data_IF_862348333961
#
_entry.id   IF_862348333961
#
_cell.length_a   1.000
_cell.length_b   1.000
_cell.length_c   1.000
_cell.angle_alpha   90.00
_cell.angle_beta   90.00
_cell.angle_gamma   90.00
#
_symmetry.space_group_name_H-M   'P 1'
#
loop_
_entity.id
_entity.type
_entity.pdbx_description
1 polymer ?
#
# COMPACT_ATOMS: atom_id res chain seq x y z
N UNK A 1 -57.47 1.61 -25.99
CA UNK A 1 -56.44 1.09 -24.73
C UNK A 1 -54.94 0.90 -25.58
N UNK A 2 -54.48 2.10 -25.74
CA UNK A 2 -53.10 2.05 -26.49
C UNK A 2 -52.28 3.19 -26.22
N UNK A 3 -53.01 4.38 -25.37
CA UNK A 3 -51.64 5.30 -25.26
C UNK A 3 -51.21 5.01 -23.84
N UNK A 4 -51.39 3.77 -22.65
CA UNK A 4 -50.96 3.89 -21.68
C UNK A 4 -49.48 2.88 -21.96
N UNK A 5 -49.21 2.29 -23.10
CA UNK A 5 -48.59 1.26 -23.05
C UNK A 5 -46.85 2.00 -23.81
N UNK A 6 -47.31 3.37 -24.47
CA UNK A 6 -46.15 4.39 -24.83
C UNK A 6 -45.50 4.90 -23.68
N UNK A 7 -46.51 5.33 -22.76
CA UNK A 7 -45.74 6.03 -21.71
C UNK A 7 -44.65 5.18 -21.03
N UNK A 8 -45.00 3.88 -20.66
CA UNK A 8 -43.60 2.66 -20.54
C UNK A 8 -42.86 2.41 -21.18
N UNK A 9 -42.65 2.64 -22.40
CA UNK A 9 -41.64 2.29 -23.58
C UNK A 9 -40.77 3.63 -23.56
N UNK A 10 -41.48 5.31 -22.83
CA UNK A 10 -40.72 5.97 -23.05
C UNK A 10 -39.60 5.99 -21.35
N UNK A 11 -40.45 5.42 -20.29
CA UNK A 11 -39.69 5.35 -19.14
C UNK A 11 -38.85 4.47 -19.21
N UNK A 12 -38.91 3.29 -20.50
CA UNK A 12 -38.03 1.70 -20.54
C UNK A 12 -36.61 2.83 -21.47
N UNK A 13 -36.93 3.37 -21.94
CA UNK A 13 -36.18 3.90 -22.97
C UNK A 13 -34.47 5.13 -22.52
N UNK A 14 -35.47 4.91 -21.51
CA UNK A 14 -34.71 6.53 -20.54
C UNK A 14 -34.01 6.12 -19.68
N UNK A 15 -34.61 4.89 -18.77
CA UNK A 15 -33.62 3.79 -17.84
C UNK A 15 -32.35 2.78 -18.51
N UNK A 16 -32.63 2.78 -19.68
CA UNK A 16 -31.81 1.79 -20.87
C UNK A 16 -30.21 2.27 -21.09
N UNK A 17 -30.82 4.14 -21.27
CA UNK A 17 -29.50 5.21 -21.74
C UNK A 17 -28.72 5.47 -20.75
N UNK A 18 -29.12 5.09 -19.43
CA UNK A 18 -28.89 5.72 -18.34
C UNK A 18 -27.71 4.63 -17.71
N UNK A 19 -27.58 3.15 -17.86
CA UNK A 19 -26.92 1.94 -17.92
C UNK A 19 -26.42 2.02 -18.82
N UNK A 20 -25.72 3.05 -20.17
CA UNK A 20 -24.99 2.74 -20.67
C UNK A 20 -23.74 3.69 -20.14
N UNK A 21 -24.07 4.58 -19.68
CA UNK A 21 -23.04 5.81 -18.35
C UNK A 21 -22.43 4.98 -17.41
N UNK A 22 -22.18 3.70 -17.54
CA UNK A 22 -21.28 3.19 -16.71
C UNK A 22 -20.80 2.23 -17.61
N UNK A 23 -20.58 2.18 -18.78
CA UNK A 23 -19.40 1.90 -19.60
C UNK A 23 -17.96 2.33 -18.80
N UNK A 24 -17.66 2.39 -17.61
CA UNK A 24 -16.08 2.99 -17.19
C UNK A 24 -15.45 1.87 -18.00
N UNK A 25 -14.32 3.02 -18.51
CA UNK A 25 -13.07 2.03 -18.95
C UNK A 25 -12.63 1.51 -17.84
N UNK A 26 -12.41 -0.38 -18.53
CA UNK A 26 -11.78 -1.36 -18.16
C UNK A 26 -10.61 -1.17 -17.78
N UNK A 27 -10.29 -0.30 -16.58
CA UNK A 27 -8.76 -0.43 -16.07
C UNK A 27 -9.43 -1.47 -15.20
N UNK A 28 -7.87 -2.54 -15.84
CA UNK A 28 -8.03 -4.07 -15.18
C UNK A 28 -8.00 -3.75 -13.46
N UNK A 29 -9.10 -4.25 -12.78
CA UNK A 29 -8.68 -4.59 -11.54
C UNK A 29 -8.07 -5.44 -11.11
N UNK A 30 -7.17 -5.60 -11.00
CA UNK A 30 -6.20 -6.99 -10.89
C UNK A 30 -7.35 -7.16 -8.88
N UNK A 31 -8.37 -8.49 -9.54
CA UNK A 31 -9.09 -8.54 -8.05
C UNK A 31 -7.77 -9.58 -7.54
N UNK A 32 -7.21 -8.74 -6.44
CA UNK A 32 -6.04 -9.79 -5.63
C UNK A 32 -6.64 -10.56 -4.96
N UNK A 33 -6.64 -11.70 -5.37
CA UNK A 33 -6.82 -13.26 -4.63
C UNK A 33 -5.86 -13.69 -4.21
N UNK A 34 -5.48 -13.32 -2.95
CA UNK A 34 -5.01 -13.80 -1.98
C UNK A 34 -3.65 -14.16 -2.67
N UNK A 35 -2.67 -14.07 -3.55
CA UNK A 35 -1.35 -13.61 -3.95
C UNK A 35 -0.10 -13.96 -3.22
N UNK A 36 0.02 -14.80 -2.60
CA UNK A 36 1.23 -14.90 -1.58
C UNK A 36 2.43 -14.28 -3.14
N UNK A 37 3.04 -13.11 -2.80
CA UNK A 37 4.18 -12.49 -3.66
C UNK A 37 4.98 -13.38 -3.81
N UNK A 38 5.90 -13.48 -4.97
CA UNK A 38 6.83 -14.91 -4.96
C UNK A 38 8.25 -13.97 -5.10
N UNK A 39 8.36 -12.26 -4.51
CA UNK A 39 9.29 -11.75 -3.97
C UNK A 39 9.11 -10.48 -3.44
N UNK A 40 9.76 -10.24 -2.59
CA UNK A 40 9.85 -9.18 -2.01
C UNK A 40 11.05 -8.15 -2.14
N UNK A 41 10.87 -7.21 -2.31
CA UNK A 41 12.09 -6.00 -2.17
C UNK A 41 11.59 -5.05 -1.31
N UNK A 42 12.54 -4.95 -0.40
CA UNK A 42 12.43 -3.34 0.60
C UNK A 42 13.13 -1.90 0.02
N UNK A 43 12.99 -0.87 0.21
CA UNK A 43 13.70 0.35 -0.36
C UNK A 43 13.39 1.31 0.20
N UNK A 44 13.63 2.82 -0.48
CA UNK A 44 12.64 3.62 -0.66
C UNK A 44 12.75 4.77 -1.82
N UNK A 45 12.08 5.57 -2.13
CA UNK A 45 12.43 6.44 -2.98
C UNK A 45 12.42 7.55 -2.19
N UNK A 46 12.86 8.71 -3.27
CA UNK A 46 12.74 10.21 -2.63
C UNK A 46 11.66 11.24 -3.04
N UNK A 47 10.32 11.58 -2.39
CA UNK A 47 9.73 12.66 -2.80
C UNK A 47 9.67 13.71 -2.26
N UNK A 48 10.92 14.59 -2.86
CA UNK A 48 11.75 16.31 -2.98
C UNK A 48 12.64 15.58 -1.86
N UNK A 49 12.43 16.67 -0.48
CA UNK A 49 13.43 16.05 0.15
C UNK A 49 12.91 14.92 1.17
N UNK A 50 11.92 14.54 1.30
CA UNK A 50 11.43 13.20 2.02
C UNK A 50 12.00 11.90 1.38
N UNK A 51 12.86 11.39 2.12
CA UNK A 51 13.23 9.49 1.87
C UNK A 51 11.73 8.99 2.60
N UNK A 52 10.89 8.13 1.36
CA UNK A 52 9.88 7.27 1.58
C UNK A 52 10.14 5.86 1.61
N UNK A 53 10.09 5.35 2.91
CA UNK A 53 10.31 3.52 2.88
C UNK A 53 9.55 2.81 2.13
N UNK A 54 9.63 1.69 1.45
CA UNK A 54 8.53 0.91 0.30
C UNK A 54 9.42 -0.10 0.58
N UNK A 55 7.93 -1.02 0.13
CA UNK A 55 8.62 -2.05 -0.71
C UNK A 55 7.81 -2.65 -2.45
N UNK A 56 8.43 -3.12 -2.75
CA UNK A 56 7.89 -3.75 -4.08
C UNK A 56 7.65 -5.12 -4.41
N UNK A 57 6.44 -5.55 -5.15
CA UNK A 57 6.23 -6.77 -5.04
C UNK A 57 5.56 -6.83 -6.94
N UNK A 58 5.25 -8.36 -7.41
CA UNK A 58 4.94 -7.79 -8.98
C UNK A 58 3.74 -6.97 -8.94
N UNK A 59 3.12 -6.44 -7.88
CA UNK A 59 2.07 -5.37 -8.05
C UNK A 59 1.97 -4.40 -8.18
N UNK A 60 3.17 -4.19 -7.30
CA UNK A 60 4.16 -2.64 -7.44
C UNK A 60 4.20 -2.32 -6.39
N UNK A 61 4.86 -1.19 -5.77
CA UNK A 61 5.26 -0.13 -5.13
C UNK A 61 4.12 -0.43 -3.92
N UNK A 62 4.48 -0.46 -2.69
CA UNK A 62 3.43 0.08 -1.44
C UNK A 62 4.57 0.46 -0.60
N UNK A 63 4.23 2.04 -0.10
CA UNK A 63 4.46 2.86 0.48
C UNK A 63 4.53 2.41 2.05
N UNK A 64 4.97 2.84 2.91
CA UNK A 64 5.75 2.10 4.56
C UNK A 64 4.94 3.63 5.08
N UNK A 65 4.18 3.59 6.20
CA UNK A 65 3.96 4.84 6.50
C UNK A 65 5.18 5.10 7.59
N UNK A 66 5.53 6.39 7.98
CA UNK A 66 6.77 7.15 8.42
C UNK A 66 6.69 8.14 9.27
N UNK A 67 5.23 8.49 9.62
CA UNK A 67 5.06 10.14 10.40
C UNK A 67 5.16 11.21 9.39
N UNK A 68 5.63 11.12 8.38
CA UNK A 68 6.06 12.35 7.39
C UNK A 68 7.41 12.44 7.83
N UNK A 69 8.08 11.65 8.23
CA UNK A 69 9.68 11.83 8.97
C UNK A 69 10.73 12.17 6.81
N UNK A 70 11.42 13.25 7.31
CA UNK A 70 12.60 13.57 6.18
C UNK A 70 13.05 12.44 5.78
N UNK A 71 13.76 11.70 6.56
CA UNK A 71 14.51 10.40 6.58
C UNK A 71 13.57 9.12 7.19
N UNK A 72 13.52 8.59 6.07
CA UNK A 72 12.97 7.05 6.39
C UNK A 72 12.97 6.24 5.60
N UNK A 73 13.79 4.96 6.01
CA UNK A 73 14.51 3.97 4.84
C UNK A 73 14.04 2.34 5.58
N UNK A 74 13.24 1.31 4.61
CA UNK A 74 13.45 0.35 4.50
C UNK A 74 14.73 -0.52 4.23
N UNK A 75 15.23 -1.67 4.80
CA UNK A 75 16.14 -2.14 4.33
C UNK A 75 16.53 -3.76 4.36
N UNK A 76 15.75 -4.35 4.70
CA UNK A 76 15.11 -5.89 4.49
C UNK A 76 13.91 -6.13 4.39
N UNK A 77 13.83 -7.46 3.91
CA UNK A 77 12.22 -7.76 3.46
C UNK A 77 12.26 -8.98 4.02
N UNK A 78 10.91 -9.52 4.81
CA UNK A 78 11.00 -10.93 4.62
C UNK A 78 9.48 -11.24 4.35
N UNK A 79 8.74 -12.62 3.92
CA UNK A 79 7.64 -12.96 3.30
C UNK A 79 7.68 -14.02 4.21
N UNK A 80 6.03 -14.48 5.21
CA UNK A 80 5.31 -15.38 5.79
C UNK A 80 4.07 -15.35 5.84
N UNK A 81 3.78 -16.10 5.54
CA UNK A 81 2.14 -16.70 5.38
C UNK A 81 1.38 -15.21 4.62
N UNK A 82 1.96 -14.81 3.14
CA UNK A 82 1.18 -13.39 2.56
C UNK A 82 1.41 -12.22 3.08
N UNK A 83 2.31 -12.21 4.69
CA UNK A 83 2.68 -11.31 5.36
C UNK A 83 4.14 -10.50 4.47
N UNK A 84 4.05 -8.81 4.60
CA UNK A 84 5.66 -8.60 4.30
C UNK A 84 6.32 -8.04 5.73
N UNK A 85 7.05 -7.99 5.96
CA UNK A 85 7.39 -7.83 7.23
C UNK A 85 9.04 -7.35 6.25
N UNK A 86 9.14 -5.51 7.15
CA UNK A 86 10.54 -5.52 6.98
C UNK A 86 10.81 -4.56 7.76
N UNK A 87 12.60 -4.23 8.06
CA UNK A 87 12.71 -4.15 8.97
C UNK A 87 13.51 -2.64 7.91
N UNK A 88 13.74 -1.40 8.94
CA UNK A 88 14.47 0.19 9.15
C UNK A 88 14.52 0.94 9.94
N UNK A 89 14.52 2.20 9.58
CA UNK A 89 14.27 3.38 10.57
C UNK A 89 13.34 4.08 9.99
N UNK A 90 13.03 5.57 10.73
CA UNK A 90 12.58 6.92 10.39
C UNK A 90 13.20 7.49 11.44
N UNK A 91 12.94 9.29 11.11
CA UNK A 91 13.70 10.24 11.82
C UNK A 91 12.43 10.68 12.29
N UNK A 92 12.36 10.80 13.74
CA UNK A 92 11.20 11.38 15.05
C UNK A 92 11.58 13.02 14.77
N UNK A 93 12.58 13.76 13.78
CA UNK A 93 13.06 15.43 14.12
C UNK A 93 14.35 15.16 14.86
N UNK A 94 14.44 14.46 15.71
CA UNK A 94 15.79 14.62 16.50
C UNK A 94 16.51 13.23 16.40
N UNK A 95 16.11 12.12 16.44
CA UNK A 95 17.34 11.10 16.01
C UNK A 95 16.37 10.16 15.20
N UNK A 96 16.92 9.27 14.34
CA UNK A 96 16.26 7.83 14.25
C UNK A 96 15.99 6.80 15.35
N UNK A 97 15.12 6.93 14.60
CA UNK A 97 14.36 5.45 15.53
C UNK A 97 14.47 3.99 14.75
N UNK A 98 15.06 3.05 15.12
CA UNK A 98 14.94 1.57 14.43
C UNK A 98 13.45 1.05 14.45
N UNK A 99 13.07 0.78 13.21
CA UNK A 99 11.56 0.08 13.74
C UNK A 99 11.39 -1.36 12.17
N UNK A 100 10.72 -1.65 12.74
CA UNK A 100 9.78 -2.67 11.71
C UNK A 100 8.34 -2.61 11.06
N UNK A 101 7.66 -3.42 9.79
CA UNK A 101 6.94 -2.82 9.60
C UNK A 101 5.78 -4.51 9.38
N UNK A 102 4.76 -4.59 9.84
CA UNK A 102 4.03 -5.62 9.07
C UNK A 102 3.10 -5.43 8.18
N UNK A 103 2.86 -5.98 7.17
CA UNK A 103 2.67 -5.15 6.21
C UNK A 103 2.98 -3.51 6.64
N UNK A 104 1.92 -2.71 6.21
CA UNK A 104 1.82 -0.83 6.19
C UNK A 104 1.97 -0.23 8.36
N UNK A 105 1.67 -1.64 9.07
CA UNK A 105 1.68 -1.09 10.59
C UNK A 105 3.26 -1.27 10.88
N UNK A 106 3.48 -0.23 11.13
CA UNK A 106 5.07 0.38 12.05
C UNK A 106 4.93 0.05 12.86
N UNK A 107 6.05 -0.95 14.16
CA UNK A 107 6.79 -1.07 15.18
C UNK A 107 7.73 -0.46 15.75
N UNK A 108 7.99 0.23 16.47
CA UNK A 108 9.35 1.33 16.91
C UNK A 108 10.20 0.18 17.80
N UNK A 109 11.45 0.01 17.52
CA UNK A 109 11.91 -0.71 18.52
C UNK A 109 13.05 -0.40 19.75
N UNK A 110 12.82 -0.65 20.99
CA UNK A 110 13.16 0.29 22.08
C UNK A 110 14.87 0.30 21.74
N UNK A 111 14.99 1.74 21.96
CA UNK A 111 16.80 2.02 21.95
C UNK A 111 17.18 2.85 24.00
N UNK A 112 17.89 3.55 23.27
CA UNK A 112 18.56 4.29 24.93
C UNK A 112 17.51 5.27 25.13
N UNK A 113 16.62 6.38 24.04
CA UNK A 113 16.23 7.08 23.99
C UNK A 113 16.69 8.44 23.27
N UNK A 114 18.47 8.13 22.70
CA UNK A 114 19.04 9.46 23.01
C UNK A 114 19.93 9.36 21.44
N UNK A 115 20.44 8.62 20.82
CA UNK A 115 21.31 8.07 20.05
C UNK A 115 20.37 7.40 18.91
N UNK A 116 20.70 7.47 17.56
CA UNK A 116 20.58 7.10 16.27
C UNK A 116 20.03 5.60 16.63
N UNK A 117 19.43 5.08 16.13
CA UNK A 117 19.52 3.61 16.08
C UNK A 117 18.83 3.18 14.50
N UNK A 118 18.99 1.84 13.98
CA UNK A 118 18.26 1.51 12.67
C UNK A 118 18.49 0.09 13.19
N UNK A 119 17.46 -0.90 11.88
CA UNK A 119 17.48 -2.26 12.31
C UNK A 119 17.50 -2.59 10.52
N UNK A 120 18.93 -3.48 10.51
CA UNK A 120 19.61 -3.22 9.40
C UNK A 120 19.03 -4.83 8.61
N UNK A 121 18.42 -5.69 9.27
CA UNK A 121 18.11 -7.06 8.34
C UNK A 121 16.80 -7.62 9.86
N UNK A 122 16.07 -8.21 9.04
CA UNK A 122 15.07 -8.37 9.62
C UNK A 122 14.78 -10.41 9.09
N UNK A 123 14.86 -11.74 10.14
CA UNK A 123 14.58 -12.96 9.86
C UNK A 123 13.46 -13.57 10.47
N UNK A 124 12.62 -14.02 9.66
CA UNK A 124 11.58 -14.94 10.55
C UNK A 124 12.00 -16.37 10.81
N UNK A 125 11.41 -17.04 12.20
CA UNK A 125 11.77 -18.24 12.13
C UNK A 125 10.63 -18.86 11.98
N UNK A 126 10.75 -19.87 10.78
CA UNK A 126 10.63 -21.17 9.92
C UNK A 126 10.20 -22.08 11.02
#
# INVERSE_FOLDING_TARGET
MYIRKIKYIFWLLLFLSISLLFAGCGGSSSGDSGVTPSFTVAGFYSSGIQGIPCYWTETGRTDLPANNSIEAFAFSTALSDGTVYNSGLYSDGTKTIACYWTGTDRTDLEGDGVHDACAQSISLRR
#
